data_IF_756901922412
#
_entry.id   IF_756901922412
#
_cell.length_a   1.000
_cell.length_b   1.000
_cell.length_c   1.000
_cell.angle_alpha   90.00
_cell.angle_beta   90.00
_cell.angle_gamma   90.00
#
_symmetry.space_group_name_H-M   'P 1'
#
loop_
_entity.id
_entity.type
_entity.pdbx_description
1 polymer ?
#
# COMPACT_ATOMS: atom_id res chain seq x y z
N UNK A 1 -10.05 27.70 -19.67
CA UNK A 1 -8.64 27.82 -18.76
C UNK A 1 -9.21 28.04 -17.74
N UNK A 2 -9.15 27.02 -16.75
CA UNK A 2 -9.42 27.10 -15.03
C UNK A 2 -8.64 28.00 -13.98
N UNK A 3 -9.20 29.25 -13.48
CA UNK A 3 -7.92 30.16 -12.78
C UNK A 3 -7.44 29.04 -11.62
N UNK A 4 -6.43 29.41 -11.08
CA UNK A 4 -5.76 28.86 -10.15
C UNK A 4 -6.61 28.56 -9.16
N UNK A 5 -7.52 29.58 -9.17
CA UNK A 5 -8.52 29.86 -7.53
C UNK A 5 -9.60 28.61 -8.15
N UNK A 6 -9.46 27.75 -8.57
CA UNK A 6 -11.11 26.84 -8.07
C UNK A 6 -10.32 25.57 -7.91
N UNK A 7 -8.85 25.64 -7.83
CA UNK A 7 -8.36 24.75 -7.35
C UNK A 7 -8.25 24.25 -5.55
N UNK A 8 -8.80 25.38 -5.02
CA UNK A 8 -9.48 25.55 -3.99
C UNK A 8 -10.17 24.75 -2.99
N UNK A 9 -10.31 23.61 -3.40
CA UNK A 9 -10.62 22.49 -2.79
C UNK A 9 -9.68 22.65 -1.13
N UNK A 10 -10.28 22.51 -0.06
CA UNK A 10 -9.95 22.70 1.21
C UNK A 10 -8.65 21.41 1.15
N UNK A 11 -7.33 21.20 1.51
CA UNK A 11 -6.89 19.97 1.04
C UNK A 11 -7.52 19.49 2.51
N UNK A 12 -8.54 18.34 2.59
CA UNK A 12 -8.61 17.87 3.93
C UNK A 12 -8.11 17.12 4.45
N UNK A 13 -6.52 17.57 4.81
CA UNK A 13 -5.26 16.89 5.52
C UNK A 13 -5.36 17.21 6.92
N UNK A 14 -4.70 16.06 7.89
CA UNK A 14 -4.39 15.76 9.02
C UNK A 14 -5.79 15.51 9.64
N UNK A 15 -6.16 16.44 10.61
CA UNK A 15 -7.66 15.75 11.60
C UNK A 15 -9.09 16.08 10.46
N UNK A 16 -8.73 16.92 9.14
CA UNK A 16 -9.88 16.81 8.56
C UNK A 16 -9.75 15.77 7.14
N UNK A 17 -8.50 15.11 7.23
CA UNK A 17 -8.76 13.61 6.45
C UNK A 17 -9.89 12.74 6.45
N UNK A 18 -10.72 12.19 5.59
CA UNK A 18 -11.69 11.44 5.22
C UNK A 18 -11.19 10.25 6.20
N UNK A 19 -10.09 9.42 5.64
CA UNK A 19 -9.83 8.27 6.38
C UNK A 19 -8.57 8.21 7.18
N UNK A 20 -8.66 9.45 7.61
CA UNK A 20 -8.02 9.67 9.43
C UNK A 20 -7.65 8.18 9.79
N UNK A 21 -6.58 7.39 10.48
CA UNK A 21 -6.43 6.45 11.32
C UNK A 21 -6.92 5.32 10.63
N UNK A 22 -6.61 5.39 9.20
CA UNK A 22 -6.94 4.05 8.50
C UNK A 22 -5.84 3.65 7.72
N UNK A 23 -5.36 2.15 7.91
CA UNK A 23 -4.34 1.84 6.84
C UNK A 23 -4.54 0.50 6.82
N UNK A 24 -4.48 0.28 5.13
CA UNK A 24 -4.44 -1.20 4.09
C UNK A 24 -3.03 -1.16 3.86
N UNK A 25 -2.73 -2.65 4.33
CA UNK A 25 -1.50 -3.47 4.16
C UNK A 25 -1.82 -4.47 2.65
N UNK A 26 -1.13 -4.03 1.78
CA UNK A 26 -1.30 -4.89 0.57
C UNK A 26 -0.32 -5.82 0.72
N UNK A 27 -1.15 -6.90 0.30
CA UNK A 27 -0.03 -8.52 -0.09
C UNK A 27 -0.10 -8.73 -1.15
N UNK A 28 0.76 -9.68 -1.82
CA UNK A 28 0.50 -10.70 -3.13
C UNK A 28 2.04 -10.89 -3.99
N UNK A 29 2.25 -11.81 -4.43
CA UNK A 29 3.36 -11.79 -4.84
C UNK A 29 3.88 -10.96 -6.09
N UNK A 30 5.25 -11.14 -6.83
CA UNK A 30 5.52 -10.32 -8.39
C UNK A 30 4.12 -11.25 -9.01
N UNK A 31 3.58 -10.64 -10.30
CA UNK A 31 2.92 -10.80 -10.91
C UNK A 31 1.22 -11.05 -10.66
N UNK A 32 1.42 -10.69 -9.01
CA UNK A 32 -0.67 -11.17 -8.56
C UNK A 32 -1.54 -9.86 -9.66
N UNK A 33 -0.37 -8.46 -9.17
CA UNK A 33 -1.76 -7.67 -10.24
C UNK A 33 -1.85 -6.81 -8.76
N UNK A 34 -1.44 -6.39 -8.00
CA UNK A 34 -1.28 -5.50 -6.76
C UNK A 34 -1.62 -4.79 -7.22
N UNK A 35 -0.97 -3.75 -7.76
CA UNK A 35 -1.04 -1.80 -8.18
C UNK A 35 -2.38 -1.70 -9.25
N UNK A 36 -2.56 -2.94 -9.76
CA UNK A 36 -4.08 -2.83 -10.75
C UNK A 36 -5.06 -3.09 -9.55
N UNK A 37 -5.37 -4.17 -8.64
CA UNK A 37 -6.13 -4.34 -8.01
C UNK A 37 -6.42 -2.95 -7.54
N UNK A 38 -5.10 -2.55 -6.42
CA UNK A 38 -5.19 -0.97 -6.04
C UNK A 38 -5.81 0.28 -6.60
N UNK A 39 -5.64 0.53 -7.94
CA UNK A 39 -5.89 1.15 -8.48
C UNK A 39 -7.58 1.25 -8.58
N UNK A 40 -8.10 0.30 -9.14
CA UNK A 40 -9.43 0.11 -9.13
C UNK A 40 -10.51 -0.28 -7.97
N UNK A 41 -9.77 -0.50 -7.02
CA UNK A 41 -10.56 -0.54 -5.39
C UNK A 41 -10.41 0.61 -4.29
N UNK A 42 -9.15 1.43 -4.64
CA UNK A 42 -8.95 2.47 -4.21
C UNK A 42 -8.33 3.83 -4.60
N UNK A 43 -8.59 4.07 -6.12
CA UNK A 43 -8.27 5.08 -6.68
C UNK A 43 -9.69 5.95 -6.56
N UNK A 44 -8.88 7.46 -6.16
CA UNK A 44 -9.91 8.09 -5.80
C UNK A 44 -9.78 8.07 -4.22
N UNK A 45 -9.60 7.10 -3.53
CA UNK A 45 -10.36 7.32 -2.54
C UNK A 45 -9.50 8.64 -1.33
N UNK A 46 -7.78 9.05 -1.94
CA UNK A 46 -7.38 9.97 -0.66
C UNK A 46 -6.55 9.11 0.23
N UNK A 47 -6.62 7.83 0.15
CA UNK A 47 -5.83 6.87 0.43
C UNK A 47 -4.21 7.25 0.29
N UNK A 48 -3.23 7.62 1.54
CA UNK A 48 -1.78 8.14 0.06
C UNK A 48 -0.79 6.55 0.58
N UNK A 49 -0.73 6.33 -0.63
CA UNK A 49 -0.04 5.11 -1.12
C UNK A 49 1.66 5.17 -0.71
N UNK A 50 2.41 3.95 -0.01
CA UNK A 50 3.44 3.97 0.58
C UNK A 50 4.37 3.08 0.33
N UNK A 51 5.00 3.41 -1.38
CA UNK A 51 5.48 2.34 -1.96
C UNK A 51 7.04 2.88 -2.33
N UNK A 52 7.80 1.72 -2.12
CA UNK A 52 9.02 2.11 -2.29
C UNK A 52 9.64 1.71 -4.18
N UNK A 53 8.86 0.84 -4.40
CA UNK A 53 9.00 1.05 -6.10
C UNK A 53 8.70 1.90 -7.18
N UNK A 54 8.02 3.04 -6.69
CA UNK A 54 7.32 3.96 -7.81
C UNK A 54 8.73 4.95 -7.53
N UNK A 55 9.07 5.27 -6.04
CA UNK A 55 10.12 6.23 -6.08
C UNK A 55 11.78 5.22 -6.59
N UNK A 56 11.61 4.10 -6.53
CA UNK A 56 12.91 3.40 -6.97
C UNK A 56 13.00 3.54 -8.71
N UNK A 57 11.85 3.36 -9.52
CA UNK A 57 12.31 3.45 -10.60
C UNK A 57 12.39 4.61 -11.32
N UNK A 58 11.56 6.22 -10.32
CA UNK A 58 11.62 7.28 -11.09
C UNK A 58 13.29 7.71 -10.80
N UNK A 59 13.69 6.90 -9.38
CA UNK A 59 15.64 7.49 -9.38
C UNK A 59 15.87 6.68 -10.48
N UNK A 60 15.60 4.67 -11.30
CA UNK A 60 16.20 4.59 -11.98
C UNK A 60 16.65 5.36 -13.19
N UNK A 61 15.24 5.62 -13.51
CA UNK A 61 15.46 6.81 -14.73
C UNK A 61 16.55 8.12 -14.93
N UNK A 62 15.46 8.71 -13.54
CA UNK A 62 17.19 9.99 -13.51
C UNK A 62 18.55 9.56 -13.27
N UNK A 63 18.84 8.38 -12.62
CA UNK A 63 19.67 8.11 -13.33
C UNK A 63 20.65 7.21 -14.44
N UNK A 64 19.71 7.34 -15.32
CA UNK A 64 20.00 6.45 -16.51
C UNK A 64 20.27 5.39 -16.44
N UNK A 65 19.81 4.24 -15.48
CA UNK A 65 19.89 2.82 -15.32
C UNK A 65 18.67 2.01 -15.70
N UNK A 66 19.26 1.17 -16.20
CA UNK A 66 17.85 0.04 -17.05
C UNK A 66 17.03 -0.32 -16.06
N UNK A 67 15.52 -0.38 -16.53
CA UNK A 67 14.42 -1.23 -16.05
C UNK A 67 14.81 -2.42 -15.66
N UNK A 68 15.32 -2.83 -16.72
CA UNK A 68 16.03 -4.79 -17.15
C UNK A 68 16.74 -5.31 -16.04
N UNK A 69 17.30 -4.48 -15.45
CA UNK A 69 18.61 -4.54 -14.37
C UNK A 69 19.47 -5.60 -14.26
N UNK A 70 20.17 -5.32 -15.44
CA UNK A 70 20.98 -6.20 -15.88
C UNK A 70 21.84 -6.06 -14.47
N UNK A 71 22.60 -7.17 -14.51
CA UNK A 71 23.95 -7.41 -13.54
C UNK A 71 25.33 -6.53 -13.52
N UNK A 72 25.74 -5.80 -14.91
CA UNK A 72 26.64 -5.21 -14.53
C UNK A 72 26.26 -3.41 -13.69
N UNK A 73 24.55 -2.99 -13.70
CA UNK A 73 24.33 -1.95 -13.05
C UNK A 73 24.05 -2.74 -11.73
N UNK A 74 24.55 -3.49 -11.09
CA UNK A 74 23.73 -4.00 -9.85
C UNK A 74 24.20 -2.68 -8.24
N UNK A 75 25.71 -2.33 -8.59
CA UNK A 75 26.19 -1.23 -7.36
C UNK A 75 25.49 0.11 -7.60
N UNK A 76 25.19 0.49 -9.08
CA UNK A 76 24.68 1.79 -9.32
C UNK A 76 22.81 1.82 -8.60
N UNK A 77 22.61 0.22 -9.02
CA UNK A 77 21.26 0.04 -8.81
C UNK A 77 20.28 0.36 -7.08
N UNK A 78 21.37 -0.83 -6.07
CA UNK A 78 21.52 -0.51 -4.79
C UNK A 78 21.52 0.25 -4.14
N UNK A 79 22.56 1.68 -4.46
CA UNK A 79 22.38 2.84 -4.32
C UNK A 79 21.54 3.85 -5.01
N UNK A 80 20.52 3.35 -5.28
CA UNK A 80 19.56 4.54 -6.36
C UNK A 80 18.25 3.63 -5.13
N UNK A 81 18.45 1.87 -5.10
CA UNK A 81 17.20 1.97 -4.00
C UNK A 81 17.39 2.15 -2.73
N UNK A 82 18.67 2.35 -1.56
CA UNK A 82 18.45 3.04 -1.04
C UNK A 82 18.23 4.27 -0.81
N UNK A 83 17.99 5.08 -1.27
CA UNK A 83 17.65 6.57 -1.86
C UNK A 83 15.99 6.21 -1.87
N UNK A 84 15.57 5.25 -2.68
CA UNK A 84 14.11 4.83 -2.96
C UNK A 84 13.46 5.28 -1.33
N UNK A 85 14.23 4.04 -0.67
CA UNK A 85 13.71 4.12 0.92
C UNK A 85 13.78 4.63 1.50
N UNK A 86 14.65 4.99 1.27
CA UNK A 86 14.53 6.87 2.37
C UNK A 86 13.25 7.81 1.95
N UNK A 87 13.63 8.01 0.89
CA UNK A 87 12.36 9.14 0.36
C UNK A 87 11.06 8.58 0.78
N UNK A 88 10.91 7.19 0.80
CA UNK A 88 9.47 6.79 1.00
C UNK A 88 9.17 6.87 2.55
N UNK A 89 10.51 6.32 3.16
CA UNK A 89 10.40 6.14 4.96
C UNK A 89 9.79 7.87 5.25
N UNK A 90 10.53 9.18 4.61
CA UNK A 90 10.52 10.44 5.05
C UNK A 90 8.52 10.57 4.71
N UNK A 91 8.30 9.99 3.68
CA UNK A 91 6.74 10.38 2.93
C UNK A 91 5.98 10.25 3.72
N UNK A 92 6.47 8.61 4.21
CA UNK A 92 5.53 7.53 5.08
C UNK A 92 5.59 8.79 6.73
N UNK A 93 6.91 9.20 7.37
CA UNK A 93 6.93 9.82 8.12
C UNK A 93 5.89 10.75 8.35
N UNK A 94 5.49 12.00 7.23
CA UNK A 94 4.75 12.84 7.15
C UNK A 94 3.39 12.53 7.28
N UNK A 95 3.13 11.18 6.22
CA UNK A 95 1.68 11.26 6.39
C UNK A 95 1.42 11.09 7.83
N UNK A 96 2.19 9.84 8.67
CA UNK A 96 2.00 9.37 10.08
C UNK A 96 2.00 10.46 10.43
N UNK A 97 2.45 11.50 10.58
CA UNK A 97 2.49 12.75 11.17
C UNK A 97 0.83 13.31 11.39
N UNK A 98 0.33 13.50 10.00
CA UNK A 98 -1.50 14.26 9.61
C UNK A 98 -1.92 12.94 10.53
N UNK A 99 -1.40 11.96 10.71
CA UNK A 99 -2.55 10.72 10.88
C UNK A 99 -3.56 10.02 9.23
N UNK A 100 -2.83 10.83 8.26
CA UNK A 100 -3.46 10.77 6.83
C UNK A 100 -3.86 8.93 6.89
N UNK A 101 -4.89 8.65 6.20
CA UNK A 101 -5.23 7.13 5.67
C UNK A 101 -4.28 6.89 4.80
N UNK A 102 -4.08 5.49 5.00
CA UNK A 102 -3.12 4.92 4.41
C UNK A 102 -3.04 3.36 3.77
N UNK A 103 -2.30 3.55 2.48
CA UNK A 103 -1.99 2.05 1.48
C UNK A 103 -0.48 1.62 1.28
N UNK A 104 -0.38 0.55 2.44
CA UNK A 104 1.38 0.10 2.48
C UNK A 104 1.47 -0.63 1.55
N UNK A 105 2.20 -0.94 0.51
CA UNK A 105 2.57 -1.96 -0.42
C UNK A 105 3.61 -2.66 -0.19
N UNK A 106 3.61 -3.98 -0.09
CA UNK A 106 4.32 -4.94 0.55
C UNK A 106 4.32 -6.27 -0.80
N UNK A 107 4.83 -6.99 -0.91
CA UNK A 107 4.64 -8.55 -0.90
C UNK A 107 4.32 -9.32 -0.39
N UNK A 108 4.28 -9.37 1.18
CA UNK A 108 3.72 -9.94 2.26
C UNK A 108 4.48 -11.23 2.43
N UNK A 109 5.87 -11.26 1.94
CA UNK A 109 6.69 -12.75 2.23
C UNK A 109 7.09 -12.43 3.77
N UNK A 110 6.95 -11.61 4.22
CA UNK A 110 7.71 -11.38 5.43
C UNK A 110 6.27 -10.86 6.41
N UNK A 111 5.85 -12.59 7.21
CA UNK A 111 4.25 -12.06 7.99
C UNK A 111 4.82 -11.32 9.03
N UNK A 112 5.95 -11.49 9.68
CA UNK A 112 6.45 -10.48 11.12
C UNK A 112 6.76 -8.91 10.71
N UNK A 113 7.15 -8.91 9.62
CA UNK A 113 7.43 -7.46 9.46
C UNK A 113 6.30 -6.59 9.58
N UNK A 114 5.27 -7.52 8.79
CA UNK A 114 3.95 -7.00 8.83
C UNK A 114 3.30 -7.00 10.46
N UNK A 115 3.08 -7.74 10.47
CA UNK A 115 3.32 -7.87 11.92
C UNK A 115 3.48 -6.58 13.03
N UNK A 116 4.57 -6.36 13.15
CA UNK A 116 5.46 -4.96 13.76
C UNK A 116 4.86 -3.77 12.98
N UNK A 117 5.01 -4.00 11.65
CA UNK A 117 4.55 -2.36 11.32
C UNK A 117 2.98 -2.33 11.65
N UNK A 118 2.05 -3.23 11.77
CA UNK A 118 0.99 -3.29 12.14
C UNK A 118 0.77 -2.72 13.58
N UNK A 119 1.31 -3.69 14.86
CA UNK A 119 1.72 -3.13 15.31
C UNK A 119 1.68 -1.60 16.28
N UNK A 120 2.62 -1.26 15.43
CA UNK A 120 3.39 0.41 15.28
C UNK A 120 1.87 1.07 15.04
N UNK A 121 1.40 1.09 14.21
CA UNK A 121 0.26 2.29 13.77
C UNK A 121 -0.73 1.55 14.58
N UNK A 122 -1.18 0.44 15.12
CA UNK A 122 -2.52 -0.01 16.24
C UNK A 122 -1.91 0.98 17.41
N UNK A 123 -0.63 1.07 18.34
CA UNK A 123 -0.33 1.77 18.83
C UNK A 123 -0.08 3.53 18.60
N UNK A 124 -0.55 4.10 17.34
CA UNK A 124 -0.31 5.34 17.54
C UNK A 124 -1.85 5.61 17.30
N UNK A 125 -2.65 4.29 17.23
CA UNK A 125 -4.89 4.64 17.03
C UNK A 125 -5.32 4.33 15.71
N UNK A 126 -4.11 3.69 14.40
CA UNK A 126 -4.75 3.33 13.53
C UNK A 126 -5.94 2.39 13.53
N UNK A 127 -6.71 1.66 12.68
CA UNK A 127 -7.82 0.86 12.21
C UNK A 127 -6.69 -0.08 11.33
N UNK A 128 -6.31 -1.45 11.18
CA UNK A 128 -5.49 -1.90 10.29
C UNK A 128 -6.37 -2.60 9.68
N UNK A 129 -6.05 -2.82 8.09
CA UNK A 129 -6.77 -3.97 7.54
C UNK A 129 -5.42 -4.47 6.41
N UNK A 130 -6.29 -5.24 5.51
CA UNK A 130 -4.97 -6.10 4.91
C UNK A 130 -6.12 -6.33 3.58
N UNK A 131 -5.16 -5.92 2.35
CA UNK A 131 -6.08 -6.61 0.60
C UNK A 131 -5.14 -7.59 0.50
N UNK A 132 -5.05 -9.22 0.37
CA UNK A 132 -4.69 -10.04 -0.10
C UNK A 132 -5.03 -10.32 -1.43
N UNK A 133 -4.19 -9.93 -2.56
CA UNK A 133 -4.12 -10.22 -3.97
C UNK A 133 -3.71 -11.44 -4.31
N UNK A 134 -4.80 -12.43 -4.57
CA UNK A 134 -4.21 -14.36 -4.33
C UNK A 134 -4.12 -14.30 -6.18
N UNK A 135 -3.41 -14.59 -6.56
CA UNK A 135 -3.37 -15.21 -8.05
C UNK A 135 -2.83 -17.10 -7.81
N UNK A 136 -2.98 -17.54 -8.82
CA UNK A 136 -2.47 -19.12 -8.85
C UNK A 136 -0.66 -18.66 -10.10
N UNK A 137 -0.12 -19.71 -9.76
CA UNK A 137 1.86 -19.55 -9.75
C UNK A 137 1.85 -19.32 -11.35
N UNK A 138 1.16 -19.96 -11.68
CA UNK A 138 0.89 -19.66 -13.32
C UNK A 138 0.91 -18.69 -14.06
N UNK A 139 -0.60 -17.55 -13.55
CA UNK A 139 -0.57 -16.66 -13.39
C UNK A 139 0.15 -15.51 -13.29
N UNK A 140 0.69 -15.42 -12.03
CA UNK A 140 1.60 -15.01 -11.67
C UNK A 140 3.27 -14.96 -12.48
N UNK A 141 3.53 -16.08 -13.15
CA UNK A 141 4.87 -15.73 -13.95
C UNK A 141 4.27 -15.56 -15.36
N UNK A 142 3.17 -15.90 -15.66
CA UNK A 142 2.85 -15.35 -17.49
C UNK A 142 2.59 -13.67 -17.42
N UNK A 143 1.67 -12.71 -15.43
CA UNK A 143 1.99 -11.67 -15.74
C UNK A 143 3.32 -11.02 -15.69
N UNK A 144 4.81 -11.94 -14.79
CA UNK A 144 5.51 -11.45 -14.56
C UNK A 144 6.45 -11.58 -16.14
N UNK A 145 6.20 -12.42 -17.04
CA UNK A 145 6.88 -12.51 -18.57
C UNK A 145 6.42 -11.21 -19.22
N UNK A 146 5.64 -10.86 -19.01
CA UNK A 146 4.53 -9.42 -19.72
C UNK A 146 5.35 -8.16 -19.53
N UNK A 147 5.69 -8.16 -17.96
CA UNK A 147 6.32 -6.67 -17.90
C UNK A 147 7.79 -6.33 -18.23
N UNK A 148 7.31 -4.54 -18.82
CA UNK A 148 8.51 -4.18 -18.95
C UNK A 148 9.73 -4.33 -18.06
N UNK A 149 9.40 -4.52 -16.50
CA UNK A 149 10.27 -4.92 -15.53
C UNK A 149 10.35 -6.20 -15.16
N UNK A 150 10.66 -7.52 -15.69
CA UNK A 150 10.25 -8.72 -15.14
C UNK A 150 11.43 -8.86 -13.92
N UNK A 151 10.89 -10.20 -13.18
CA UNK A 151 12.02 -10.65 -12.29
C UNK A 151 12.42 -12.21 -12.78
N UNK A 152 13.49 -12.83 -12.23
CA UNK A 152 13.30 -14.62 -12.67
C UNK A 152 12.32 -15.53 -11.92
N UNK A 153 12.23 -16.13 -12.42
CA UNK A 153 10.96 -17.22 -12.47
C UNK A 153 11.27 -17.79 -11.26
N UNK A 154 12.38 -18.50 -10.87
CA UNK A 154 12.74 -18.58 -9.39
C UNK A 154 12.18 -17.74 -8.40
N UNK A 155 12.81 -16.16 -8.39
CA UNK A 155 12.02 -15.65 -7.10
C UNK A 155 10.53 -15.32 -7.32
N UNK A 156 9.92 -15.39 -8.54
CA UNK A 156 8.42 -15.31 -8.51
C UNK A 156 7.96 -16.24 -7.45
N UNK A 157 8.89 -17.62 -8.01
CA UNK A 157 7.60 -19.16 -7.48
C UNK A 157 8.73 -18.99 -5.60
N UNK A 158 9.71 -18.46 -5.45
CA UNK A 158 9.82 -18.39 -4.01
C UNK A 158 9.26 -17.74 -3.31
N UNK A 159 9.01 -16.34 -3.88
CA UNK A 159 8.21 -15.18 -3.27
C UNK A 159 6.60 -15.65 -2.92
N UNK A 160 6.13 -16.03 -4.03
CA UNK A 160 4.96 -17.01 -4.38
C UNK A 160 4.32 -18.25 -3.05
N UNK A 161 5.17 -19.28 -3.16
CA UNK A 161 5.66 -19.54 -1.83
C UNK A 161 5.21 -19.29 -0.77
N UNK A 162 6.31 -18.48 -0.25
CA UNK A 162 5.98 -17.51 0.91
C UNK A 162 5.09 -16.69 1.34
N UNK A 163 4.47 -16.22 0.26
CA UNK A 163 3.14 -15.30 0.34
C UNK A 163 2.20 -16.22 0.68
N UNK A 164 2.21 -17.60 0.01
CA UNK A 164 0.71 -18.22 0.16
C UNK A 164 0.74 -18.66 1.45
N UNK A 165 1.89 -19.15 1.73
CA UNK A 165 2.19 -20.13 3.12
C UNK A 165 1.52 -18.71 4.41
N UNK A 166 1.60 -17.45 4.03
CA UNK A 166 1.23 -16.27 5.35
C UNK A 166 -0.60 -16.26 5.16
N UNK A 167 -0.52 -17.06 4.45
CA UNK A 167 -2.30 -16.25 4.21
C UNK A 167 -3.42 -16.85 5.77
N UNK A 168 -3.14 -18.23 6.25
CA UNK A 168 -3.44 -18.41 7.43
C UNK A 168 -3.02 -17.33 8.85
N UNK A 169 -1.96 -16.71 8.69
CA UNK A 169 -1.18 -15.92 9.37
C UNK A 169 -1.91 -14.53 9.42
N UNK A 170 -2.52 -14.24 8.17
CA UNK A 170 -2.29 -12.46 8.21
C UNK A 170 -4.03 -12.57 7.82
N UNK A 171 -4.70 -14.20 7.99
CA UNK A 171 -6.36 -13.84 8.15
C UNK A 171 -5.93 -13.98 10.11
N UNK A 172 -5.50 -14.51 10.64
CA UNK A 172 -5.42 -14.53 12.03
C UNK A 172 -4.99 -12.81 12.29
N UNK A 173 -4.39 -12.09 11.72
CA UNK A 173 -3.56 -10.77 11.95
C UNK A 173 -4.55 -10.20 11.92
N UNK A 174 -5.43 -9.89 11.18
CA UNK A 174 -6.40 -8.73 10.58
C UNK A 174 -7.97 -8.98 10.76
N UNK A 175 -8.41 -10.68 10.85
CA UNK A 175 -9.71 -10.90 11.29
C UNK A 175 -10.55 -10.31 10.27
N UNK A 176 -11.78 -9.61 10.72
CA UNK A 176 -12.69 -8.98 9.83
C UNK A 176 -12.03 -7.52 9.09
N UNK A 177 -10.78 -7.80 9.21
CA UNK A 177 -10.17 -6.38 8.28
C UNK A 177 -9.33 -7.58 7.10
N UNK A 178 -9.63 -8.61 6.94
CA UNK A 178 -8.71 -9.06 5.87
C UNK A 178 -9.59 -9.83 5.05
N UNK A 179 -9.24 -9.01 3.70
CA UNK A 179 -10.17 -9.05 2.37
C UNK A 179 -9.15 -10.02 1.42
N UNK A 180 -9.81 -11.07 1.09
CA UNK A 180 -8.69 -11.90 -0.11
C UNK A 180 -9.73 -11.23 -1.48
N UNK A 181 -8.28 -11.14 -2.06
CA UNK A 181 -8.63 -10.86 -4.21
C UNK A 181 -8.20 -11.57 -4.98
N UNK A 182 -9.31 -12.76 -5.46
CA UNK A 182 -8.90 -13.26 -6.80
C UNK A 182 -8.27 -12.91 -7.92
N UNK A 183 -7.77 -12.84 -8.43
CA UNK A 183 -6.99 -12.01 -9.28
C UNK A 183 -6.43 -12.95 -10.71
N UNK A 184 -6.96 -14.03 -10.25
CA UNK A 184 -6.87 -15.08 -11.66
C UNK A 184 -7.47 -14.40 -13.05
N UNK A 185 -8.66 -14.40 -13.13
CA UNK A 185 -9.36 -13.69 -14.02
C UNK A 185 -10.59 -12.59 -13.47
N UNK A 186 -9.84 -11.82 -12.36
CA UNK A 186 -10.67 -10.97 -11.98
C UNK A 186 -11.85 -10.08 -12.93
N UNK A 187 -12.94 -10.15 -13.15
CA UNK A 187 -13.82 -9.48 -13.69
C UNK A 187 -14.46 -7.98 -12.81
N UNK A 188 -14.77 -6.94 -13.31
CA UNK A 188 -15.56 -6.01 -12.47
C UNK A 188 -15.73 -6.25 -11.62
N UNK A 189 -16.75 -7.22 -11.56
CA UNK A 189 -17.57 -7.24 -10.34
C UNK A 189 -16.88 -7.63 -9.42
N UNK A 190 -15.84 -8.05 -9.56
CA UNK A 190 -14.67 -8.79 -8.17
C UNK A 190 -14.31 -7.58 -7.45
N UNK A 191 -14.21 -6.71 -8.43
CA UNK A 191 -13.29 -5.32 -8.03
C UNK A 191 -14.39 -4.02 -7.20
N UNK A 192 -15.92 -4.23 -7.41
CA UNK A 192 -17.00 -3.43 -7.17
C UNK A 192 -17.10 -4.54 -5.82
N UNK A 193 -17.15 -5.57 -5.75
CA UNK A 193 -17.33 -6.37 -4.33
C UNK A 193 -16.30 -5.87 -3.48
N UNK A 194 -14.73 -5.80 -3.62
CA UNK A 194 -13.71 -5.51 -2.75
C UNK A 194 -13.72 -4.08 -2.63
N UNK A 195 -14.23 -3.27 -3.69
CA UNK A 195 -14.39 -1.63 -3.24
C UNK A 195 -15.53 -1.30 -2.12
N UNK A 196 -16.61 -1.95 -2.40
CA UNK A 196 -17.52 -1.91 -1.36
C UNK A 196 -17.29 -2.35 0.23
N UNK A 197 -16.50 -3.39 0.46
CA UNK A 197 -16.05 -3.70 1.35
C UNK A 197 -14.85 -3.30 1.70
N UNK A 198 -14.29 -2.00 0.74
CA UNK A 198 -13.14 -0.97 2.18
C UNK A 198 -13.93 -0.02 1.88
N UNK A 199 -14.59 0.57 1.17
CA UNK A 199 -15.49 1.87 1.66
C UNK A 199 -16.53 1.77 2.88
N UNK A 200 -16.89 0.32 3.40
CA UNK A 200 -17.38 0.18 4.38
C UNK A 200 -16.19 0.38 5.61
N UNK A 201 -15.63 -0.33 5.25
CA UNK A 201 -14.30 -0.33 6.50
C UNK A 201 -13.63 1.25 6.44
N UNK A 202 -13.60 2.29 5.25
CA UNK A 202 -13.25 3.44 5.52
C UNK A 202 -14.16 4.43 6.18
N UNK A 203 -15.62 4.23 5.96
CA UNK A 203 -16.96 4.98 7.03
C UNK A 203 -16.87 4.06 8.15
N UNK A 204 -15.70 3.52 8.56
CA UNK A 204 -16.05 3.11 9.82
C UNK A 204 -15.94 4.49 11.06
N UNK A 205 -16.41 4.64 12.35
CA UNK A 205 -15.93 5.83 12.82
C UNK A 205 -14.94 5.36 13.78
N UNK A 206 -13.37 6.30 13.55
CA UNK A 206 -12.45 5.73 14.72
C UNK A 206 -12.78 5.64 16.07
N UNK A 207 -12.59 4.82 16.91
CA UNK A 207 -13.14 4.15 18.08
C UNK A 207 -12.04 4.32 18.77
N UNK A 208 -10.70 4.13 18.73
CA UNK A 208 -9.83 4.33 19.65
C UNK A 208 -9.39 5.41 20.39
N UNK A 209 -9.29 5.42 21.50
CA UNK A 209 -8.55 6.03 22.45
C UNK A 209 -7.78 7.19 22.25
N UNK A 210 -7.14 6.66 21.81
CA UNK A 210 -5.73 7.40 21.68
C UNK A 210 -5.70 8.37 20.36
N UNK A 211 -6.38 7.83 19.22
CA UNK A 211 -7.47 8.47 18.05
C UNK A 211 -7.59 9.27 18.15
N UNK A 212 -8.84 8.97 19.06
CA UNK A 212 -9.81 9.97 19.79
C UNK A 212 -9.46 11.41 20.17
N UNK A 213 -7.98 11.45 21.28
CA UNK A 213 -7.72 11.89 21.70
C UNK A 213 -7.03 13.22 20.92
N UNK A 214 -5.89 12.33 20.48
CA UNK A 214 -5.05 13.32 19.35
C UNK A 214 -6.51 13.95 18.12
N UNK A 215 -7.29 13.49 17.80
CA UNK A 215 -8.22 14.00 17.02
C UNK A 215 -9.01 15.44 17.90
N UNK A 216 -8.95 15.34 18.72
CA UNK A 216 -9.40 16.52 20.03
C UNK A 216 -8.76 17.56 20.31
N UNK A 217 -7.18 16.91 20.48
CA UNK A 217 -5.92 18.00 20.74
C UNK A 217 -6.11 18.62 19.22
N UNK A 218 -5.84 18.43 18.27
CA UNK A 218 -5.56 19.09 16.77
C UNK A 218 -6.96 19.96 16.76
N UNK A 219 -8.00 19.51 16.53
CA UNK A 219 -9.60 20.34 16.64
C UNK A 219 -9.28 21.58 17.36
N UNK A 220 -8.67 21.45 19.25
CA UNK A 220 -8.64 22.87 19.52
C UNK A 220 -7.76 23.42 19.47
N UNK A 221 -6.39 22.79 18.87
CA UNK A 221 -4.93 23.80 18.13
C UNK A 221 -5.90 24.77 17.24
N UNK A 222 -6.61 24.13 16.84
CA UNK A 222 -7.21 25.09 15.29
C UNK A 222 -8.38 26.01 15.52
N UNK A 223 -9.05 25.94 16.86
CA UNK A 223 -9.76 26.75 17.18
C UNK A 223 -9.33 27.96 17.75
N UNK A 224 -7.90 27.96 18.01
CA UNK A 224 -7.10 29.39 18.70
C UNK A 224 -6.88 29.80 17.80
#
# INVERSE_FOLDING_TARGET
MKKFGDLRHPLHEGVYDQHIFKAFFLAGGPGSGKSYVVSRTTGGSGLKLVNSDDAFENLLRKAGLSLKMPSSEEEPRDVVRGRAKEVTAKKKANYLEGRLGLIIDGTGREAEKILFQKRQLEELGYDTYMIFVNTSLDVALQRNAERPRSVPESIVTKSWKAVQSNIGKFNNMFRKGFIIVDNNDAGEEVFDEVWKRIRGLLRKKVTNTRAQNWISMELAKKRR
#
